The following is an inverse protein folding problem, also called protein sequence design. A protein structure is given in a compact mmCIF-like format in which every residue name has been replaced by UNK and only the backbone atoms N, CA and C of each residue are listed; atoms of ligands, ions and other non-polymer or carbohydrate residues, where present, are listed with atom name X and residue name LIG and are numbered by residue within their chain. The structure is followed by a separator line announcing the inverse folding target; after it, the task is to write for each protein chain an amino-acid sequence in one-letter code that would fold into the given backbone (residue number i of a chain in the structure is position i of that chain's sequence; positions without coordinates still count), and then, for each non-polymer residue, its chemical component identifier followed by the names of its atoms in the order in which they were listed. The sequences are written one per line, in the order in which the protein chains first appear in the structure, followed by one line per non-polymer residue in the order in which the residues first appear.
data_IF_786684017207
#
_entry.id   IF_786684017207
#
_cell.length_a   1.000
_cell.length_b   1.000
_cell.length_c   1.000
_cell.angle_alpha   90.00
_cell.angle_beta   90.00
_cell.angle_gamma   90.00
#
_symmetry.space_group_name_H-M   'P 1'
#
loop_
_entity.id
_entity.type
_entity.pdbx_description
1 polymer ?
#
# COMPACT_ATOMS: atom_id res chain seq x y z
N UNK A 1 -25.09 14.28 3.08
CA UNK A 1 -24.52 12.93 4.07
C UNK A 1 -23.42 12.05 3.58
N UNK A 2 -22.28 12.58 3.76
CA UNK A 2 -20.87 11.95 2.57
C UNK A 2 -21.15 10.72 3.58
N UNK A 3 -21.07 9.44 2.55
CA UNK A 3 -20.86 8.31 2.98
C UNK A 3 -18.91 7.95 3.46
N UNK A 4 -19.21 7.84 4.94
CA UNK A 4 -17.69 7.50 5.26
C UNK A 4 -17.22 6.16 5.30
N UNK A 5 -16.61 5.63 3.90
CA UNK A 5 -16.48 4.47 4.18
C UNK A 5 -15.87 4.32 4.99
N UNK A 6 -15.69 2.86 6.09
CA UNK A 6 -15.30 2.10 6.77
C UNK A 6 -13.37 1.87 6.03
N UNK A 7 -12.49 2.89 6.16
CA UNK A 7 -10.63 2.86 6.60
C UNK A 7 -10.41 2.03 5.83
N UNK A 8 -10.31 0.46 5.18
CA UNK A 8 -9.47 -0.07 4.66
C UNK A 8 -9.19 0.14 3.50
N UNK A 9 -7.78 -0.19 3.36
CA UNK A 9 -7.06 0.19 2.21
C UNK A 9 -6.50 -1.21 1.50
N UNK A 10 -6.24 -1.45 0.47
CA UNK A 10 -5.13 -2.67 0.07
C UNK A 10 -3.92 -1.60 -0.54
N UNK A 11 -3.06 -1.83 -0.86
CA UNK A 11 -1.24 -1.27 -0.63
C UNK A 11 -0.94 -2.31 -1.29
N UNK A 12 -0.09 -1.80 -2.64
CA UNK A 12 0.97 -2.44 -3.13
C UNK A 12 1.97 -1.19 -3.78
N UNK A 13 2.89 -1.57 -3.98
CA UNK A 13 4.01 -0.82 -4.71
C UNK A 13 4.15 -0.54 -5.97
N UNK A 14 4.15 0.93 -6.82
CA UNK A 14 3.75 0.69 -8.06
C UNK A 14 4.98 -0.32 -9.25
N UNK A 15 6.14 -0.56 -8.55
CA UNK A 15 7.12 -1.33 -8.99
C UNK A 15 6.61 -2.74 -9.21
N UNK A 16 5.87 -3.24 -7.91
CA UNK A 16 5.44 -4.97 -7.76
C UNK A 16 4.85 -4.78 -8.92
N UNK A 17 3.72 -3.50 -9.26
CA UNK A 17 2.99 -3.98 -10.27
C UNK A 17 3.08 -4.16 -11.77
N UNK A 18 4.15 -3.20 -12.12
CA UNK A 18 4.66 -3.04 -13.36
C UNK A 18 5.45 -4.60 -13.50
N UNK A 19 6.21 -5.19 -12.50
CA UNK A 19 6.88 -6.27 -12.37
C UNK A 19 5.86 -7.17 -12.72
N UNK A 20 4.89 -7.68 -11.88
CA UNK A 20 3.70 -8.61 -12.30
C UNK A 20 3.01 -8.75 -13.35
N UNK A 21 3.28 -7.17 -13.91
CA UNK A 21 2.26 -7.29 -15.04
C UNK A 21 3.90 -8.10 -16.37
N UNK A 22 4.79 -7.84 -15.93
CA UNK A 22 6.15 -8.36 -16.92
C UNK A 22 5.95 -9.31 -17.13
N UNK A 23 6.22 -10.39 -15.78
CA UNK A 23 6.28 -11.83 -15.12
C UNK A 23 5.26 -12.34 -15.83
N UNK A 24 3.28 -11.57 -15.72
CA UNK A 24 2.49 -12.26 -16.10
C UNK A 24 2.48 -12.72 -17.40
N UNK A 25 3.44 -12.03 -18.22
CA UNK A 25 3.09 -11.85 -20.11
C UNK A 25 4.21 -12.91 -20.35
N UNK A 26 5.71 -12.94 -19.43
CA UNK A 26 6.52 -13.84 -19.86
C UNK A 26 6.69 -14.78 -19.92
N UNK A 27 6.63 -15.41 -18.39
CA UNK A 27 5.95 -16.87 -18.36
C UNK A 27 5.88 -17.37 -18.84
N UNK A 28 5.78 -18.39 -19.46
CA UNK A 28 5.03 -19.14 -20.56
C UNK A 28 3.52 -19.93 -19.61
N UNK A 29 3.75 -20.35 -18.53
CA UNK A 29 2.49 -21.32 -17.76
C UNK A 29 1.57 -20.45 -16.91
N UNK A 30 2.18 -19.24 -16.92
CA UNK A 30 1.49 -18.28 -16.35
C UNK A 30 0.05 -18.04 -16.73
N UNK A 31 -1.10 -18.27 -16.09
CA UNK A 31 -2.46 -17.99 -16.59
C UNK A 31 -3.77 -17.43 -16.03
N UNK A 32 -4.81 -17.13 -15.99
CA UNK A 32 -5.84 -16.43 -14.26
C UNK A 32 -5.24 -15.33 -14.38
N UNK A 33 -5.88 -15.22 -12.90
CA UNK A 33 -5.97 -13.54 -12.04
C UNK A 33 -4.28 -14.03 -11.00
N UNK A 34 -4.10 -12.81 -10.64
CA UNK A 34 -3.37 -12.01 -9.85
C UNK A 34 -3.47 -11.43 -8.97
N UNK A 35 -3.77 -11.80 -7.64
CA UNK A 35 -3.94 -10.38 -6.82
C UNK A 35 -2.65 -9.95 -6.76
N UNK A 36 -2.30 -8.64 -6.47
CA UNK A 36 -1.32 -8.07 -6.22
C UNK A 36 -1.26 -7.18 -5.31
N UNK A 37 -1.18 -7.99 -3.92
CA UNK A 37 -1.53 -6.77 -2.95
C UNK A 37 -0.54 -7.03 -2.16
N UNK A 38 0.07 -5.88 -1.41
CA UNK A 38 1.49 -6.29 0.22
C UNK A 38 0.74 -6.15 1.23
N UNK A 39 0.32 -4.90 1.61
CA UNK A 39 -0.53 -4.56 2.46
C UNK A 39 -1.85 -4.44 2.90
N UNK A 40 -3.27 -5.31 3.03
CA UNK A 40 -4.13 -4.65 3.30
C UNK A 40 -4.49 -4.27 4.79
N UNK A 41 -4.42 -2.65 4.95
CA UNK A 41 -4.37 -1.81 6.48
C UNK A 41 -5.56 -0.65 6.26
N UNK A 42 -5.62 0.21 7.84
CA UNK A 42 -5.98 0.74 7.97
C UNK A 42 -5.73 2.33 7.36
N UNK A 43 -6.06 2.98 7.49
CA UNK A 43 -5.63 4.71 7.14
C UNK A 43 -4.99 4.67 8.60
N UNK A 44 -5.17 4.93 9.78
CA UNK A 44 -4.73 5.60 10.85
C UNK A 44 -3.57 4.32 10.98
N UNK A 45 -3.27 3.41 10.55
CA UNK A 45 -1.99 2.79 10.58
C UNK A 45 -1.02 2.98 9.68
N UNK A 46 -1.35 3.39 8.37
CA UNK A 46 -0.67 4.14 7.58
C UNK A 46 -0.13 5.68 7.80
N UNK A 47 -1.27 6.44 8.46
CA UNK A 47 -0.77 7.41 9.40
C UNK A 47 0.51 7.37 10.46
N UNK A 48 0.35 6.44 10.85
CA UNK A 48 1.51 5.69 11.97
C UNK A 48 2.61 5.71 11.65
N UNK A 49 2.91 5.21 10.26
CA UNK A 49 3.82 4.66 9.67
C UNK A 49 4.59 5.89 9.06
N UNK A 50 3.73 6.65 8.63
CA UNK A 50 3.52 8.57 7.87
C UNK A 50 4.80 9.01 9.66
N UNK A 51 3.90 9.31 10.53
CA UNK A 51 4.07 9.77 11.42
C UNK A 51 5.68 9.67 11.76
N UNK A 52 5.97 8.19 11.85
CA UNK A 52 7.33 7.75 12.37
C UNK A 52 8.24 7.97 11.16
N UNK A 53 7.63 8.03 9.81
CA UNK A 53 9.07 8.40 9.22
C UNK A 53 9.06 9.73 9.06
N UNK A 54 7.96 10.76 9.29
CA UNK A 54 8.15 12.71 8.47
C UNK A 54 7.09 12.91 10.09
N UNK A 55 8.09 12.88 11.16
CA UNK A 55 7.29 13.59 12.21
C UNK A 55 6.86 15.24 12.14
N UNK A 56 7.44 15.90 10.97
CA UNK A 56 7.08 17.05 11.18
C UNK A 56 6.17 17.25 10.14
N UNK A 57 5.36 16.54 9.26
CA UNK A 57 4.38 16.41 8.45
C UNK A 57 3.22 16.30 9.08
N UNK A 58 2.77 17.63 8.80
CA UNK A 58 1.25 18.07 9.80
C UNK A 58 0.44 17.21 9.24
N UNK A 59 -0.32 15.61 9.34
CA UNK A 59 -1.28 14.93 8.66
C UNK A 59 -2.78 15.44 9.64
N UNK A 60 -3.66 15.35 9.16
CA UNK A 60 -4.78 15.25 9.92
C UNK A 60 -4.95 14.41 10.99
N UNK A 61 -5.13 14.43 12.10
CA UNK A 61 -5.75 13.58 13.57
C UNK A 61 -7.17 13.39 13.12
N UNK A 62 -7.46 13.80 12.78
CA UNK A 62 -9.15 13.13 12.88
C UNK A 62 -9.51 12.08 12.14
N UNK A 63 -9.10 10.92 12.70
CA UNK A 63 -9.94 9.61 12.20
C UNK A 63 -10.10 9.05 13.42
N UNK A 64 -11.73 8.94 14.16
CA UNK A 64 -12.31 8.70 15.01
C UNK A 64 -11.57 7.34 15.15
N UNK A 65 -10.68 6.58 16.11
CA UNK A 65 -10.53 5.09 16.92
C UNK A 65 -11.59 4.57 16.83
N UNK A 66 -12.42 4.46 16.37
CA UNK A 66 -13.83 3.19 16.44
C UNK A 66 -13.03 1.86 16.02
N UNK A 67 -12.18 1.58 17.23
CA UNK A 67 -11.37 0.47 17.09
C UNK A 67 -11.35 -0.75 16.23
N UNK A 68 -10.73 -0.64 14.83
CA UNK A 68 -11.32 -1.53 14.42
C UNK A 68 -10.30 -3.19 15.06
N UNK A 69 -10.83 -3.55 15.90
CA UNK A 69 -10.32 -4.43 16.29
C UNK A 69 -9.79 -5.56 15.47
N UNK A 70 -10.93 -5.78 14.22
CA UNK A 70 -10.52 -7.03 13.11
C UNK A 70 -9.35 -6.75 12.55
N UNK A 71 -8.08 -7.23 12.29
CA UNK A 71 -6.91 -7.63 11.31
C UNK A 71 -7.83 -6.91 9.79
N UNK A 72 -7.75 -6.12 8.66
CA UNK A 72 -8.02 -6.28 7.56
C UNK A 72 -7.98 -7.56 7.09
N UNK A 73 -8.65 -8.06 6.80
CA UNK A 73 -8.79 -9.37 6.35
C UNK A 73 -7.37 -10.03 5.28
N UNK A 74 -6.94 -10.88 5.08
CA UNK A 74 -6.01 -11.21 4.47
C UNK A 74 -5.95 -11.57 3.09
N UNK A 75 -5.35 -10.70 1.71
CA UNK A 75 -5.37 -11.53 0.73
C UNK A 75 -4.40 -12.55 0.07
N UNK A 76 -4.37 -13.32 -0.05
CA UNK A 76 -3.15 -14.39 -0.54
C UNK A 76 -2.10 -14.36 -1.56
N UNK A 77 -1.12 -14.00 -1.62
CA UNK A 77 0.31 -13.71 -1.98
C UNK A 77 0.57 -14.86 -3.12
N UNK A 78 0.60 -16.32 -2.89
CA UNK A 78 0.50 -17.11 -3.41
C UNK A 78 0.79 -16.93 -4.93
N UNK A 79 0.10 -17.10 -5.55
CA UNK A 79 -0.16 -16.66 -7.12
C UNK A 79 1.03 -15.89 -7.67
N UNK A 80 0.78 -14.57 -7.33
CA UNK A 80 1.92 -13.25 -7.07
C UNK A 80 3.32 -13.60 -6.68
N UNK A 81 3.37 -14.15 -6.13
CA UNK A 81 4.68 -15.13 -5.25
C UNK A 81 5.65 -15.61 -6.72
N UNK A 82 4.16 -16.47 -6.78
CA UNK A 82 4.62 -17.50 -8.27
C UNK A 82 4.88 -16.78 -9.67
N UNK A 83 5.15 -15.52 -9.74
CA UNK A 83 5.38 -14.71 -10.75
C UNK A 83 6.67 -14.53 -10.55
N UNK A 84 7.15 -14.97 -9.21
CA UNK A 84 8.71 -13.97 -8.79
C UNK A 84 8.91 -12.92 -7.85
N UNK A 85 7.56 -12.69 -7.81
CA UNK A 85 7.15 -11.10 -7.02
C UNK A 85 7.55 -11.15 -5.15
N UNK A 86 9.03 -10.64 -5.31
CA UNK A 86 8.98 -10.33 -3.38
C UNK A 86 8.66 -8.38 -3.23
N UNK A 87 7.66 -8.89 -2.72
CA UNK A 87 6.62 -7.29 -2.51
C UNK A 87 7.29 -6.26 -1.69
N UNK A 88 7.53 -4.95 -1.72
CA UNK A 88 8.20 -4.13 -1.65
C UNK A 88 6.88 -3.62 -0.28
N UNK A 89 7.62 -4.03 0.84
CA UNK A 89 7.06 -3.79 2.04
C UNK A 89 6.70 -2.04 1.96
N UNK A 90 5.10 -1.90 2.90
CA UNK A 90 4.70 -0.66 2.70
C UNK A 90 5.40 0.68 3.33
N UNK A 91 6.11 0.39 4.56
CA UNK A 91 6.83 1.41 4.97
C UNK A 91 7.67 1.86 3.89
N UNK A 92 8.15 0.84 2.99
CA UNK A 92 9.40 1.80 1.77
C UNK A 92 8.76 2.58 1.08
N UNK A 93 7.29 1.85 0.55
CA UNK A 93 6.46 2.46 -0.46
C UNK A 93 5.93 3.82 -0.38
N UNK A 94 5.36 3.80 1.26
CA UNK A 94 5.27 5.33 1.86
C UNK A 94 5.96 6.33 1.81
N UNK A 95 7.69 6.27 2.18
CA UNK A 95 8.84 6.54 1.91
C UNK A 95 8.89 7.36 0.57
N UNK A 96 9.48 6.28 -0.28
CA UNK A 96 9.36 6.65 -1.48
C UNK A 96 8.38 7.70 -2.40
N UNK A 97 7.08 7.18 -1.98
CA UNK A 97 6.06 8.20 -2.32
C UNK A 97 6.23 9.63 -2.05
N UNK A 98 6.60 9.72 -0.55
CA UNK A 98 6.66 11.34 0.35
C UNK A 98 7.80 12.03 -0.68
N UNK A 99 8.92 11.30 -0.75
CA UNK A 99 10.34 11.80 -1.51
C UNK A 99 9.79 11.86 -2.32
N UNK A 100 9.04 11.19 -3.48
CA UNK A 100 8.55 11.63 -4.76
C UNK A 100 8.12 12.92 -4.85
N UNK A 101 6.88 13.05 -4.22
CA UNK A 101 6.07 14.06 -4.07
C UNK A 101 7.28 15.69 -3.62
N UNK A 102 7.65 15.27 -2.66
CA UNK A 102 9.10 16.30 -1.98
C UNK A 102 9.55 16.77 -3.51
N UNK A 103 10.28 15.83 -4.36
CA UNK A 103 10.90 15.76 -4.91
C UNK A 103 10.79 16.75 -6.51
N UNK A 104 9.11 16.09 -6.64
CA UNK A 104 8.05 16.84 -7.47
C UNK A 104 7.65 18.04 -7.01
N UNK A 105 7.77 18.82 -6.40
CA UNK A 105 7.49 20.24 -5.07
C UNK A 105 5.94 19.90 -4.95
N UNK A 106 5.69 18.83 -4.99
CA UNK A 106 3.72 18.51 -4.23
C UNK A 106 3.74 18.79 -2.90
N UNK A 107 4.64 18.58 -2.18
CA UNK A 107 4.88 18.83 -0.93
C UNK A 107 5.82 19.79 -0.29
N UNK A 108 5.86 20.30 0.62
CA UNK A 108 6.67 21.43 0.79
C UNK A 108 6.70 21.36 2.63
N UNK A 109 7.75 20.76 3.26
CA UNK A 109 7.84 21.20 4.91
C UNK A 109 8.98 21.14 5.14
#
# INVERSE_FOLDING_TARGET
KERQSSGIFLCVDVRDVAYGHIQAFEIPSANGRYCLVETVTYYSEMQKILHKLYPTLNLPEKYTDEKLVVPPYQVSKERAKSLGIDFVPLEVSLKDTVESLKEKKFLSF
#
